data_IF_432915264437
#
_entry.id   IF_432915264437
#
_cell.length_a   1.000
_cell.length_b   1.000
_cell.length_c   1.000
_cell.angle_alpha   90.00
_cell.angle_beta   90.00
_cell.angle_gamma   90.00
#
_symmetry.space_group_name_H-M   'P 1'
#
loop_
_entity.id
_entity.type
_entity.pdbx_description
1 polymer ?
#
# COMPACT_ATOMS: atom_id res chain seq x y z
N UNK A 1 11.97 -10.14 1.20
CA UNK A 1 12.06 -11.07 -0.27
C UNK A 1 11.24 -12.43 -0.13
N UNK A 2 10.94 -12.89 1.23
CA UNK A 2 10.24 -14.40 0.93
C UNK A 2 8.89 -14.50 0.38
N UNK A 3 7.97 -13.69 0.43
CA UNK A 3 6.40 -13.40 0.54
C UNK A 3 6.64 -13.14 -1.14
N UNK A 4 7.63 -12.79 -2.05
CA UNK A 4 7.48 -13.03 -3.84
C UNK A 4 7.75 -14.13 -4.11
N UNK A 5 8.98 -15.30 -3.25
CA UNK A 5 9.55 -15.96 -3.71
C UNK A 5 8.68 -17.18 -4.01
N UNK A 6 7.90 -17.24 -3.20
CA UNK A 6 6.82 -18.22 -3.14
C UNK A 6 5.57 -18.28 -4.70
N UNK A 7 5.44 -17.22 -5.18
CA UNK A 7 4.53 -16.61 -6.14
C UNK A 7 4.90 -16.57 -7.47
N UNK A 8 6.28 -15.94 -7.31
CA UNK A 8 7.10 -16.28 -8.52
C UNK A 8 7.72 -17.33 -9.34
N UNK A 9 7.69 -18.52 -8.33
CA UNK A 9 7.74 -19.76 -8.88
C UNK A 9 6.48 -19.88 -9.66
N UNK A 10 5.28 -19.79 -9.02
CA UNK A 10 3.66 -20.10 -9.30
C UNK A 10 3.53 -19.75 -10.98
N UNK A 11 4.23 -18.73 -10.97
CA UNK A 11 3.78 -18.10 -12.32
C UNK A 11 5.17 -18.73 -13.49
N UNK A 12 6.22 -19.25 -13.10
CA UNK A 12 7.05 -19.23 -13.86
C UNK A 12 7.11 -21.10 -14.88
N UNK A 13 6.35 -21.93 -13.80
CA UNK A 13 5.55 -23.20 -13.87
C UNK A 13 4.02 -22.49 -14.92
N UNK A 14 3.30 -21.76 -14.58
CA UNK A 14 2.36 -21.53 -15.57
C UNK A 14 2.61 -21.30 -16.95
N UNK A 15 3.54 -20.37 -16.99
CA UNK A 15 4.16 -19.82 -18.13
C UNK A 15 5.24 -21.03 -19.28
N UNK A 16 5.52 -22.35 -18.20
CA UNK A 16 5.95 -23.00 -19.09
C UNK A 16 4.89 -24.34 -20.08
N UNK A 17 4.17 -24.49 -19.43
CA UNK A 17 3.16 -25.50 -19.60
C UNK A 17 2.28 -24.96 -20.98
N UNK A 18 2.32 -23.86 -21.61
CA UNK A 18 1.87 -23.10 -23.06
C UNK A 18 2.40 -23.19 -24.16
N UNK A 19 3.83 -23.65 -24.05
CA UNK A 19 4.80 -23.89 -24.93
C UNK A 19 5.12 -25.51 -25.26
N UNK A 20 4.43 -26.33 -25.55
CA UNK A 20 4.64 -27.77 -26.50
C UNK A 20 3.72 -27.79 -27.68
N UNK A 21 4.41 -27.13 -28.91
CA UNK A 21 4.26 -27.37 -30.11
C UNK A 21 5.68 -27.73 -30.79
N UNK A 22 5.71 -28.85 -31.13
CA UNK A 22 7.13 -29.44 -31.83
C UNK A 22 6.92 -28.56 -33.32
N UNK A 23 7.72 -27.84 -33.46
CA UNK A 23 8.34 -28.17 -35.03
C UNK A 23 9.90 -28.52 -35.43
N UNK A 24 9.85 -28.80 -36.27
CA UNK A 24 11.59 -29.63 -37.02
C UNK A 24 12.38 -28.73 -37.22
N UNK A 25 13.74 -28.92 -37.85
CA UNK A 25 15.15 -28.40 -37.47
C UNK A 25 15.08 -27.75 -39.21
N UNK A 26 15.88 -26.88 -38.69
CA UNK A 26 16.84 -26.26 -40.36
C UNK A 26 16.45 -25.19 -40.96
N UNK A 27 16.82 -23.59 -40.65
CA UNK A 27 17.77 -22.84 -41.76
C UNK A 27 18.03 -22.06 -41.06
N UNK A 28 19.51 -21.38 -41.17
CA UNK A 28 19.93 -20.13 -40.81
C UNK A 28 19.62 -19.18 -41.53
N UNK A 29 18.79 -18.05 -40.86
CA UNK A 29 18.54 -16.82 -41.60
C UNK A 29 18.88 -15.73 -40.87
N UNK A 30 19.74 -14.56 -40.95
CA UNK A 30 20.30 -13.81 -40.38
C UNK A 30 18.73 -12.46 -40.17
N UNK A 31 18.36 -11.98 -39.09
CA UNK A 31 16.97 -11.75 -39.46
C UNK A 31 17.80 -10.14 -38.05
N UNK A 32 17.88 -8.70 -38.72
CA UNK A 32 17.83 -7.57 -37.80
C UNK A 32 16.52 -7.27 -36.74
N UNK A 33 17.34 -7.02 -35.61
CA UNK A 33 16.80 -7.05 -34.60
C UNK A 33 16.29 -5.52 -34.94
N UNK A 34 14.88 -5.29 -35.17
CA UNK A 34 13.70 -4.23 -35.35
C UNK A 34 13.55 -4.06 -33.69
N UNK A 35 13.90 -3.20 -32.82
CA UNK A 35 13.46 -3.21 -31.44
C UNK A 35 11.82 -2.64 -31.88
N UNK A 36 10.57 -3.74 -31.99
CA UNK A 36 9.61 -3.70 -31.81
C UNK A 36 9.01 -3.06 -30.44
N UNK A 37 8.97 -2.01 -30.24
CA UNK A 37 7.93 -2.07 -29.10
C UNK A 37 6.59 -2.14 -29.08
N UNK A 38 6.49 -3.35 -29.09
CA UNK A 38 5.46 -3.52 -28.49
C UNK A 38 4.66 -2.88 -27.15
N UNK A 39 4.11 -1.41 -27.54
CA UNK A 39 2.60 -1.43 -26.81
C UNK A 39 1.08 -2.27 -27.26
N UNK A 40 1.12 -3.60 -26.35
CA UNK A 40 -0.23 -3.17 -26.46
C UNK A 40 -0.62 -2.67 -25.22
N UNK A 41 -1.61 -1.90 -25.23
CA UNK A 41 -2.71 -1.01 -24.17
C UNK A 41 -3.60 -2.52 -24.09
N UNK A 42 -2.92 -3.49 -23.37
CA UNK A 42 -3.07 -4.42 -22.58
C UNK A 42 -4.66 -3.63 -21.53
N UNK A 43 -5.68 -3.82 -22.22
CA UNK A 43 -7.21 -2.97 -21.06
C UNK A 43 -6.69 -4.52 -19.87
N UNK A 44 -7.20 -4.11 -18.59
CA UNK A 44 -7.37 -4.84 -17.46
C UNK A 44 -7.89 -6.27 -17.96
N UNK A 45 -7.46 -6.81 -17.10
CA UNK A 45 -7.83 -8.39 -17.74
C UNK A 45 -8.96 -8.55 -16.35
N UNK A 46 -10.19 -9.28 -17.00
CA UNK A 46 -11.45 -9.07 -15.93
C UNK A 46 -10.70 -9.72 -14.19
N UNK A 47 -10.25 -10.80 -14.44
CA UNK A 47 -9.57 -11.42 -13.29
C UNK A 47 -8.64 -10.50 -12.37
N UNK A 48 -8.17 -9.26 -13.29
CA UNK A 48 -7.41 -8.79 -12.13
C UNK A 48 -8.15 -7.80 -11.45
N UNK A 49 -9.74 -7.11 -11.68
CA UNK A 49 -10.54 -6.63 -11.56
C UNK A 49 -11.41 -7.65 -10.02
N UNK A 50 -10.76 -8.01 -10.17
CA UNK A 50 -12.20 -9.09 -9.36
C UNK A 50 -12.06 -8.80 -7.39
N UNK A 51 -10.37 -8.36 -7.40
CA UNK A 51 -9.98 -8.48 -5.81
C UNK A 51 -8.76 -7.28 -6.17
N UNK A 52 -8.48 -6.08 -5.17
CA UNK A 52 -7.41 -5.66 -4.75
C UNK A 52 -6.49 -6.07 -4.72
N UNK A 53 -6.19 -7.61 -3.69
CA UNK A 53 -5.06 -8.51 -4.33
C UNK A 53 -4.73 -9.13 -5.73
N UNK A 54 -5.82 -9.13 -6.70
CA UNK A 54 -5.08 -10.27 -8.18
C UNK A 54 -4.88 -8.41 -8.64
N UNK A 55 -5.49 -7.10 -8.39
CA UNK A 55 -4.94 -5.96 -9.35
C UNK A 55 -3.83 -6.17 -8.50
N UNK A 56 -2.77 -5.67 -7.36
CA UNK A 56 -1.85 -5.23 -7.17
C UNK A 56 -0.89 -6.63 -8.08
N UNK A 57 -0.88 -7.91 -7.68
CA UNK A 57 -0.27 -9.02 -8.25
C UNK A 57 0.00 -8.90 -9.45
N UNK A 58 -1.26 -8.50 -10.35
CA UNK A 58 -1.13 -8.57 -11.75
C UNK A 58 -0.08 -6.88 -12.13
N UNK A 59 -0.77 -6.14 -11.42
CA UNK A 59 0.46 -4.81 -11.65
C UNK A 59 1.55 -5.09 -11.39
N UNK A 60 2.00 -5.48 -10.54
CA UNK A 60 3.01 -6.11 -9.68
C UNK A 60 3.97 -6.92 -11.27
N UNK A 61 3.16 -7.98 -11.45
CA UNK A 61 4.10 -8.86 -12.78
C UNK A 61 4.27 -7.91 -13.92
N UNK A 62 3.72 -6.59 -14.39
CA UNK A 62 3.78 -6.20 -15.59
C UNK A 62 4.84 -4.92 -15.23
N UNK A 63 4.91 -4.24 -14.19
CA UNK A 63 5.71 -3.21 -14.03
C UNK A 63 6.93 -3.79 -12.92
N UNK A 64 7.25 -4.99 -12.78
CA UNK A 64 8.23 -5.79 -11.82
C UNK A 64 9.84 -5.14 -12.04
N UNK A 65 9.56 -5.46 -13.57
CA UNK A 65 11.45 -4.75 -14.23
C UNK A 65 11.74 -3.31 -14.00
N UNK A 66 10.52 -2.40 -14.42
CA UNK A 66 10.34 -1.07 -13.91
C UNK A 66 10.64 -0.50 -12.40
N UNK A 67 10.29 -1.28 -11.52
CA UNK A 67 10.18 -1.44 -10.27
C UNK A 67 11.79 -1.89 -9.67
N UNK A 68 12.00 -2.74 -10.08
CA UNK A 68 13.59 -3.39 -9.79
C UNK A 68 14.37 -2.89 -10.26
N UNK A 69 14.73 -1.59 -11.35
CA UNK A 69 15.66 -1.42 -11.56
C UNK A 69 15.48 0.58 -11.46
N UNK A 70 13.99 0.75 -11.13
CA UNK A 70 13.68 2.36 -10.55
C UNK A 70 14.83 3.27 -10.25
N UNK A 71 15.89 2.75 -9.83
CA UNK A 71 16.77 3.66 -8.72
C UNK A 71 18.25 2.92 -9.09
N UNK A 72 18.15 2.07 -10.47
CA UNK A 72 19.79 1.38 -10.50
C UNK A 72 20.99 2.64 -11.23
N UNK A 73 20.10 3.58 -12.00
CA UNK A 73 21.07 4.85 -12.30
C UNK A 73 21.40 6.00 -11.33
N UNK A 74 20.63 5.20 -10.59
CA UNK A 74 21.72 5.95 -9.52
C UNK A 74 22.84 5.44 -8.72
N UNK A 75 23.75 6.20 -8.77
CA UNK A 75 25.17 5.37 -8.21
C UNK A 75 25.27 5.88 -6.50
N UNK A 76 25.18 4.62 -5.92
CA UNK A 76 25.20 4.80 -4.56
C UNK A 76 23.73 4.71 -4.22
N UNK A 77 23.08 3.85 -4.43
CA UNK A 77 21.36 3.52 -4.08
C UNK A 77 21.39 1.82 -4.57
N UNK A 78 21.00 1.29 -3.56
CA UNK A 78 20.60 -0.06 -3.37
C UNK A 78 19.14 -0.17 -2.73
N UNK A 79 18.81 -1.20 -3.97
CA UNK A 79 16.87 -1.31 -3.40
C UNK A 79 17.12 -2.71 -2.46
N UNK A 80 16.85 -2.59 -1.03
CA UNK A 80 16.97 -3.84 -0.20
C UNK A 80 16.04 -4.68 -0.17
N UNK A 81 14.66 -4.04 -0.39
CA UNK A 81 13.36 -4.84 -0.27
C UNK A 81 12.10 -4.05 -0.88
N UNK A 82 11.61 -5.02 -1.25
CA UNK A 82 9.98 -4.56 -2.24
C UNK A 82 8.60 -5.44 -1.41
N UNK A 83 7.91 -4.67 -0.48
CA UNK A 83 7.05 -4.97 0.70
C UNK A 83 5.61 -5.23 0.15
N UNK A 84 4.69 -5.52 0.25
CA UNK A 84 3.15 -5.00 0.36
C UNK A 84 3.12 -3.82 1.29
N UNK A 85 2.49 -3.00 0.31
CA UNK A 85 1.92 -2.13 1.39
C UNK A 85 0.32 -2.43 1.92
N UNK A 86 0.23 -2.13 3.05
CA UNK A 86 -0.75 -2.82 4.01
C UNK A 86 -1.57 -1.58 4.06
N UNK A 87 -2.78 -1.44 3.19
CA UNK A 87 -3.64 -0.39 2.90
C UNK A 87 -4.53 -0.72 3.20
N UNK A 88 -5.14 0.25 4.00
CA UNK A 88 -6.59 -0.35 4.31
C UNK A 88 -7.66 -0.34 3.88
N UNK A 89 -8.63 -1.43 3.90
CA UNK A 89 -9.67 -1.94 3.27
C UNK A 89 -10.67 -0.82 2.20
N UNK A 90 -10.82 0.32 3.65
CA UNK A 90 -11.97 1.40 2.59
C UNK A 90 -11.25 2.07 1.70
N UNK A 91 -10.08 2.20 1.17
CA UNK A 91 -9.06 2.78 0.77
C UNK A 91 -8.39 1.43 -0.59
N UNK A 92 -8.42 0.76 -0.84
CA UNK A 92 -8.47 -0.21 -1.68
C UNK A 92 -10.19 -0.07 -2.25
N UNK A 93 -10.76 -0.32 -2.02
CA UNK A 93 -12.77 -0.25 -2.29
C UNK A 93 -12.53 1.09 -2.74
N UNK A 94 -12.17 2.31 -2.39
CA UNK A 94 -12.57 3.37 -2.83
C UNK A 94 -11.60 3.43 -4.25
N UNK A 95 -10.62 2.95 -4.14
CA UNK A 95 -9.35 2.93 -5.47
C UNK A 95 -10.34 1.93 -6.55
N UNK A 96 -10.39 0.60 -6.16
CA UNK A 96 -11.32 -0.18 -6.88
C UNK A 96 -12.15 -0.28 -7.50
N UNK A 97 -13.07 0.90 -6.96
CA UNK A 97 -14.23 1.41 -7.60
C UNK A 97 -14.17 2.45 -8.55
N UNK A 98 -13.15 3.70 -8.29
CA UNK A 98 -12.54 4.28 -9.28
C UNK A 98 -11.99 3.48 -10.58
N UNK A 99 -11.28 2.49 -10.63
CA UNK A 99 -10.72 1.44 -11.50
C UNK A 99 -11.50 0.82 -12.11
N UNK A 100 -12.86 0.20 -12.06
CA UNK A 100 -13.47 -0.28 -12.52
C UNK A 100 -14.69 1.19 -13.34
N UNK A 101 -14.59 2.22 -12.73
CA UNK A 101 -14.93 3.35 -13.38
C UNK A 101 -15.06 4.20 -15.02
N UNK A 102 -12.81 3.32 -14.70
CA UNK A 102 -12.31 4.17 -15.65
C UNK A 102 -11.04 2.66 -16.34
N UNK A 103 -11.90 1.42 -16.54
CA UNK A 103 -11.52 0.54 -17.46
C UNK A 103 -10.47 0.61 -18.69
N UNK A 104 -10.84 1.53 -19.32
CA UNK A 104 -10.05 2.13 -20.91
C UNK A 104 -8.87 2.05 -20.88
N UNK A 105 -7.93 2.32 -19.58
CA UNK A 105 -6.91 2.18 -19.36
C UNK A 105 -5.87 1.45 -17.88
N UNK A 106 -5.15 1.02 -18.38
CA UNK A 106 -4.02 0.51 -17.14
C UNK A 106 -3.60 1.67 -16.34
N UNK A 107 -3.37 1.06 -15.32
CA UNK A 107 -3.15 2.65 -14.28
C UNK A 107 -1.79 2.93 -14.24
N UNK A 108 -1.37 4.23 -14.27
CA UNK A 108 0.29 4.50 -13.89
C UNK A 108 0.89 4.13 -12.91
N UNK A 109 2.14 3.59 -13.32
CA UNK A 109 3.14 3.69 -12.04
C UNK A 109 3.94 4.49 -12.14
N UNK A 110 3.46 4.71 -10.88
CA UNK A 110 4.08 6.15 -10.37
C UNK A 110 4.47 5.99 -8.83
N UNK A 111 5.87 6.73 -8.22
CA UNK A 111 6.12 6.92 -7.06
C UNK A 111 6.52 8.07 -6.24
N UNK A 112 6.12 8.12 -5.28
CA UNK A 112 5.47 8.74 -3.63
C UNK A 112 6.60 8.81 -2.89
N UNK A 113 7.28 9.73 -3.05
CA UNK A 113 8.37 10.37 -1.75
C UNK A 113 7.33 10.92 -0.52
N UNK A 114 7.59 10.45 0.85
CA UNK A 114 7.19 11.45 1.94
C UNK A 114 7.76 11.10 3.15
N UNK A 115 7.48 12.28 4.29
CA UNK A 115 8.04 11.93 5.58
C UNK A 115 7.56 10.79 6.27
N UNK A 116 8.36 10.05 7.11
CA UNK A 116 8.31 8.95 7.85
C UNK A 116 6.84 8.53 8.47
N UNK A 117 6.37 10.20 9.12
CA UNK A 117 5.41 9.93 9.57
C UNK A 117 3.99 10.45 9.14
N UNK A 118 4.31 10.42 7.48
CA UNK A 118 3.17 10.28 6.89
C UNK A 118 3.17 9.09 6.26
N UNK A 119 3.38 8.21 5.60
CA UNK A 119 3.42 6.88 5.26
C UNK A 119 2.27 5.87 6.55
N UNK A 120 1.98 5.81 7.57
CA UNK A 120 1.28 5.25 8.48
C UNK A 120 -0.15 6.01 7.75
N UNK A 121 -0.34 7.58 7.84
CA UNK A 121 -1.28 7.81 7.65
C UNK A 121 -1.64 7.81 6.07
N UNK A 122 -0.82 7.94 4.94
CA UNK A 122 -1.21 7.33 3.60
C UNK A 122 -1.70 5.80 3.58
N UNK A 123 -1.34 4.75 4.62
CA UNK A 123 -1.83 3.49 4.90
C UNK A 123 -2.93 3.45 5.02
N UNK A 124 -3.64 4.78 6.05
CA UNK A 124 -4.65 4.08 6.88
C UNK A 124 -5.61 4.70 6.26
N UNK A 125 -5.82 6.24 5.64
CA UNK A 125 -6.67 7.01 5.38
C UNK A 125 -6.53 7.05 3.74
N UNK A 126 -5.27 6.74 2.84
CA UNK A 126 -5.53 7.06 1.56
C UNK A 126 -4.18 8.29 1.69
N UNK A 127 -4.27 8.72 0.26
CA UNK A 127 -3.83 10.22 -0.22
C UNK A 127 -4.47 11.00 0.39
N UNK A 128 -4.23 12.49 0.86
CA UNK A 128 -4.90 13.23 1.82
C UNK A 128 -4.74 14.39 0.62
N UNK A 129 -5.46 14.91 0.00
CA UNK A 129 -5.27 16.76 -0.65
C UNK A 129 -5.59 17.99 0.35
N UNK A 130 -4.47 18.72 0.26
CA UNK A 130 -4.42 19.41 1.16
C UNK A 130 -5.67 20.82 0.89
N UNK A 131 -5.87 21.05 2.26
CA UNK A 131 -6.93 22.05 2.86
C UNK A 131 -8.49 21.49 2.03
N UNK A 132 -8.15 19.83 1.92
CA UNK A 132 -9.77 19.14 1.70
C UNK A 132 -10.59 18.28 2.67
N UNK A 133 -11.47 17.92 2.85
CA UNK A 133 -12.09 16.97 4.09
C UNK A 133 -11.63 16.01 3.21
N UNK A 134 -11.60 14.29 3.47
CA UNK A 134 -11.93 13.23 2.58
C UNK A 134 -12.95 13.06 2.54
N UNK A 135 -13.76 12.51 1.43
CA UNK A 135 -14.75 12.72 0.60
C UNK A 135 -15.95 11.37 1.48
N UNK A 136 -15.13 10.15 1.72
CA UNK A 136 -15.59 8.81 1.93
C UNK A 136 -15.32 8.80 3.30
N UNK A 137 -14.14 9.26 4.41
CA UNK A 137 -14.41 9.10 5.37
C UNK A 137 -13.71 10.08 6.05
N UNK A 138 -14.58 10.16 7.32
CA UNK A 138 -14.63 11.34 8.40
C UNK A 138 -13.44 11.37 9.18
N UNK A 139 -12.74 10.23 8.94
CA UNK A 139 -11.80 10.58 10.51
C UNK A 139 -10.55 10.61 9.99
N UNK A 140 -10.38 11.04 8.45
CA UNK A 140 -9.34 11.54 7.82
C UNK A 140 -8.81 12.36 8.06
N UNK A 141 -7.53 13.25 8.69
CA UNK A 141 -7.59 14.44 8.96
C UNK A 141 -7.53 15.44 7.74
N UNK A 142 -7.73 16.45 8.04
CA UNK A 142 -7.54 17.56 7.13
C UNK A 142 -5.73 17.95 6.96
N UNK A 143 -5.27 17.90 6.26
CA UNK A 143 -3.78 18.32 5.87
C UNK A 143 -3.93 19.66 5.18
N UNK A 144 -2.30 20.77 5.71
CA UNK A 144 -2.45 21.76 5.05
C UNK A 144 -1.21 21.27 3.89
N UNK A 145 -1.33 22.21 2.89
CA UNK A 145 -0.08 22.07 2.03
C UNK A 145 1.27 23.08 2.65
N UNK A 146 2.38 22.02 2.99
CA UNK A 146 3.65 22.40 4.01
C UNK A 146 4.58 22.66 2.30
N UNK A 147 4.01 22.71 0.87
CA UNK A 147 5.01 22.56 -0.07
C UNK A 147 4.38 23.30 -0.99
N UNK A 148 5.03 23.40 -2.26
CA UNK A 148 5.00 24.41 -3.50
C UNK A 148 3.52 23.71 -4.18
N UNK A 149 2.22 24.61 -4.53
CA UNK A 149 1.17 24.25 -5.50
C UNK A 149 1.44 24.62 -6.53
N UNK A 150 2.61 24.65 -7.32
CA UNK A 150 3.04 25.02 -8.33
C UNK A 150 2.24 24.89 -9.67
N UNK A 151 1.94 23.60 -9.44
CA UNK A 151 0.48 23.21 -10.34
C UNK A 151 -0.40 22.29 -10.17
N UNK A 152 -0.81 23.15 -9.08
CA UNK A 152 -1.97 23.48 -8.71
C UNK A 152 -2.54 22.03 -7.43
N UNK A 153 -3.75 22.58 -6.75
CA UNK A 153 -3.92 21.51 -5.37
C UNK A 153 -3.90 19.70 -6.10
N UNK A 154 -3.83 19.62 -5.05
CA UNK A 154 -3.60 17.93 -5.39
C UNK A 154 -2.55 16.93 -4.86
N UNK A 155 -2.74 15.38 -5.08
CA UNK A 155 -1.61 14.54 -4.56
C UNK A 155 -0.38 14.72 -5.45
N UNK A 156 0.68 15.32 -5.38
CA UNK A 156 1.67 15.03 -6.12
C UNK A 156 2.53 13.71 -5.89
N UNK A 157 2.68 13.17 -7.54
CA UNK A 157 3.56 12.17 -7.69
C UNK A 157 4.46 11.84 -8.62
N UNK A 158 5.10 10.94 -9.11
CA UNK A 158 6.19 10.78 -10.34
C UNK A 158 6.13 9.69 -10.94
N UNK A 159 6.43 10.04 -12.07
CA UNK A 159 6.83 8.48 -12.90
C UNK A 159 8.23 8.03 -12.63
N UNK A 160 8.69 9.40 -12.12
CA UNK A 160 10.54 8.88 -11.65
C UNK A 160 11.02 8.35 -10.35
N UNK A 161 11.18 7.02 -9.68
CA UNK A 161 11.60 7.00 -9.03
C UNK A 161 13.30 8.22 -8.41
N UNK A 162 13.66 7.97 -8.79
CA UNK A 162 14.63 9.07 -8.44
C UNK A 162 14.52 10.69 -8.10
N UNK A 163 13.24 11.28 -8.73
CA UNK A 163 12.58 12.83 -8.75
C UNK A 163 11.85 12.19 -7.43
N UNK A 164 11.10 11.01 -6.93
CA UNK A 164 10.47 11.61 -5.58
C UNK A 164 11.71 10.90 -4.69
N UNK A 165 12.98 10.69 -4.51
CA UNK A 165 13.60 10.86 -4.19
C UNK A 165 13.66 12.24 -2.43
N UNK A 166 13.63 13.48 -3.68
CA UNK A 166 13.68 14.14 -3.36
C UNK A 166 13.10 15.17 -2.07
N UNK A 167 11.92 14.64 -2.39
CA UNK A 167 10.33 14.58 -1.39
C UNK A 167 10.90 13.46 0.21
N UNK A 168 11.71 12.62 0.24
CA UNK A 168 12.08 11.84 1.15
C UNK A 168 13.03 12.33 2.07
N UNK A 169 12.94 12.49 3.50
CA UNK A 169 14.15 13.28 4.46
C UNK A 169 14.16 12.18 5.47
N UNK A 170 13.23 11.50 5.86
CA UNK A 170 13.35 10.68 7.40
C UNK A 170 12.60 9.52 7.10
N UNK A 171 12.83 8.58 6.05
CA UNK A 171 13.10 7.60 5.80
C UNK A 171 13.84 7.15 4.74
N UNK A 172 14.00 5.48 4.28
CA UNK A 172 14.55 5.03 3.33
C UNK A 172 13.48 3.98 2.76
N UNK A 173 12.24 4.74 2.67
CA UNK A 173 11.12 3.99 2.05
C UNK A 173 10.12 4.69 1.19
N UNK A 174 10.22 4.26 -0.32
CA UNK A 174 9.53 5.43 -1.24
C UNK A 174 8.28 4.28 -1.53
N UNK A 175 7.20 5.24 -1.79
CA UNK A 175 5.78 4.67 -2.18
C UNK A 175 5.80 4.06 -3.35
N UNK A 176 5.57 3.19 -3.53
CA UNK A 176 4.83 2.69 -5.52
C UNK A 176 3.40 2.17 -5.49
N UNK A 177 3.11 3.19 -6.70
CA UNK A 177 1.93 3.30 -6.27
C UNK A 177 0.98 3.27 -7.90
N UNK A 178 -0.07 2.67 -7.85
CA UNK A 178 -0.93 2.93 -9.33
C UNK A 178 -1.42 4.19 -9.16
N UNK A 179 -1.74 4.36 -10.25
CA UNK A 179 -2.62 5.99 -10.50
C UNK A 179 -3.26 5.91 -11.49
N UNK A 180 -4.69 6.19 -11.40
CA UNK A 180 -5.50 6.79 -12.81
C UNK A 180 -5.94 8.19 -12.97
N UNK A 181 -4.96 8.77 -13.38
CA UNK A 181 -5.16 10.20 -13.90
C UNK A 181 -5.89 10.46 -15.17
N UNK A 182 -6.71 11.45 -14.58
CA UNK A 182 -7.68 11.93 -15.40
C UNK A 182 -7.09 12.20 -17.05
N UNK A 183 -7.68 12.03 -18.14
CA UNK A 183 -7.34 12.28 -19.45
C UNK A 183 -8.35 12.85 -20.43
N UNK A 184 -7.95 13.95 -20.98
CA UNK A 184 -8.38 14.86 -22.16
C UNK A 184 -8.86 14.41 -23.09
N UNK A 185 -10.17 14.80 -23.75
CA UNK A 185 -10.95 13.98 -25.17
C UNK A 185 -9.81 13.74 -25.89
N UNK A 186 -8.19 13.95 -25.83
CA UNK A 186 -7.31 13.35 -26.90
C UNK A 186 -6.99 12.44 -25.77
N UNK A 187 -6.72 11.93 -25.16
CA UNK A 187 -6.07 10.64 -24.25
C UNK A 187 -4.96 11.23 -23.92
N UNK A 188 -4.55 12.20 -23.38
CA UNK A 188 -3.57 13.01 -22.78
C UNK A 188 -3.97 12.83 -21.58
N UNK A 189 -2.88 12.76 -20.60
CA UNK A 189 -3.11 13.02 -19.32
C UNK A 189 -3.00 14.62 -19.03
N UNK A 190 -4.13 15.10 -18.25
CA UNK A 190 -4.33 15.73 -17.43
C UNK A 190 -3.03 16.35 -16.47
N UNK A 191 -2.65 17.45 -15.81
CA UNK A 191 -1.76 17.90 -15.13
C UNK A 191 -0.50 16.81 -14.60
N UNK A 192 -0.08 16.53 -15.73
CA UNK A 192 1.46 15.89 -15.95
C UNK A 192 2.54 17.17 -16.44
N UNK A 193 3.49 16.81 -15.62
CA UNK A 193 4.40 17.95 -16.17
C UNK A 193 5.89 17.80 -15.66
N UNK A 194 6.33 17.31 -17.37
CA UNK A 194 7.49 16.16 -16.87
C UNK A 194 7.56 14.94 -16.01
N UNK A 195 7.93 14.88 -15.17
CA UNK A 195 8.08 13.62 -14.35
C UNK A 195 7.30 13.89 -13.32
N UNK A 196 6.45 14.63 -13.09
CA UNK A 196 5.44 15.14 -12.16
C UNK A 196 3.86 14.73 -12.54
N UNK A 197 3.15 14.28 -12.00
CA UNK A 197 1.70 13.76 -12.23
C UNK A 197 0.84 14.87 -10.66
N UNK A 198 0.04 15.40 -11.04
CA UNK A 198 -0.92 15.69 -9.81
C UNK A 198 -2.13 15.25 -10.41
N UNK A 199 -2.74 14.72 -9.10
CA UNK A 199 -3.88 14.09 -8.76
C UNK A 199 -5.11 14.97 -8.27
N UNK A 200 -6.22 14.77 -8.64
CA UNK A 200 -7.23 15.61 -8.56
C UNK A 200 -8.22 15.10 -7.05
N UNK A 201 -7.85 13.67 -6.84
CA UNK A 201 -9.02 12.93 -6.65
C UNK A 201 -8.16 11.86 -5.35
N UNK A 202 -8.69 11.73 -4.47
CA UNK A 202 -7.71 11.01 -3.18
C UNK A 202 -8.10 9.15 -3.57
N UNK A 203 -8.82 8.78 -4.50
CA UNK A 203 -9.14 7.62 -5.09
C UNK A 203 -8.76 7.39 -6.51
N UNK A 204 -7.93 8.35 -7.19
CA UNK A 204 -7.04 7.80 -8.30
C UNK A 204 -5.83 7.97 -8.03
N UNK A 205 -4.81 7.33 -6.78
CA UNK A 205 -4.07 6.67 -6.41
C UNK A 205 -3.71 6.20 -5.22
N UNK A 206 -3.39 5.27 -5.35
CA UNK A 206 -2.86 3.69 -4.14
C UNK A 206 -2.08 3.43 -4.03
N UNK A 207 -0.94 3.85 -2.96
CA UNK A 207 -0.02 2.84 -2.49
C UNK A 207 -0.01 1.05 -2.74
N UNK A 208 0.60 0.48 -3.50
CA UNK A 208 0.75 -0.97 -3.77
C UNK A 208 1.76 -1.60 -2.97
N UNK A 209 3.41 -0.82 -2.79
CA UNK A 209 4.38 -1.20 -2.68
C UNK A 209 5.28 -0.23 -1.61
N UNK A 210 6.15 -0.82 -0.68
CA UNK A 210 6.75 -0.14 -0.10
C UNK A 210 8.30 -0.45 -1.00
N UNK A 211 9.14 0.38 -1.30
CA UNK A 211 10.58 0.31 -1.62
C UNK A 211 11.44 0.69 -0.55
N UNK A 212 12.11 -0.54 0.06
CA UNK A 212 13.17 -0.16 0.98
C UNK A 212 14.42 0.15 0.51
N UNK A 213 15.35 1.02 0.45
CA UNK A 213 16.49 0.88 -0.20
C UNK A 213 17.85 1.33 1.11
N UNK A 214 19.31 1.92 0.52
CA UNK A 214 19.91 2.30 1.57
C UNK A 214 20.75 3.26 0.33
N UNK A 215 21.76 3.81 0.79
CA UNK A 215 22.55 4.92 0.36
C UNK A 215 24.13 3.91 0.66
N UNK A 216 24.71 3.72 -0.14
CA UNK A 216 25.99 2.87 -0.36
C UNK A 216 27.18 3.73 0.16
N UNK A 217 26.97 5.30 0.40
CA UNK A 217 27.79 5.93 0.70
C UNK A 217 28.22 7.06 1.54
N UNK A 218 26.87 6.97 2.20
CA UNK A 218 26.11 8.30 3.14
C UNK A 218 26.80 8.06 4.43
N UNK A 219 27.04 8.81 5.41
CA UNK A 219 27.15 8.27 6.89
C UNK A 219 26.01 8.85 7.22
N UNK A 220 25.02 9.65 6.23
CA UNK A 220 23.66 9.98 6.98
C UNK A 220 22.83 8.54 7.18
N UNK A 221 22.52 7.64 8.52
CA UNK A 221 21.85 6.73 8.69
C UNK A 221 20.06 7.37 8.84
N UNK A 222 19.55 7.40 7.48
CA UNK A 222 18.28 7.23 7.60
C UNK A 222 17.81 5.36 7.81
N UNK A 223 17.30 4.93 8.38
CA UNK A 223 16.30 3.86 8.41
C UNK A 223 15.27 3.67 8.04
N UNK A 224 14.92 2.73 7.47
CA UNK A 224 13.83 1.72 6.70
C UNK A 224 13.09 1.90 7.87
N UNK A 225 11.23 2.69 7.04
CA UNK A 225 10.50 2.99 7.85
C UNK A 225 10.02 1.61 9.12
N UNK A 226 10.48 0.48 8.38
CA UNK A 226 10.34 -0.72 9.22
C UNK A 226 11.41 -1.57 10.12
N UNK A 227 12.46 -0.31 11.01
CA UNK A 227 12.90 -1.14 11.57
C UNK A 227 11.92 -1.80 13.11
N UNK A 228 12.12 -3.03 12.91
CA UNK A 228 11.04 -3.88 13.97
C UNK A 228 11.87 -3.61 15.35
N UNK A 229 12.90 -3.22 15.05
CA UNK A 229 14.00 -2.53 16.38
C UNK A 229 12.96 -1.80 17.33
N UNK A 230 12.55 -0.85 16.88
CA UNK A 230 11.83 -0.12 17.29
C UNK A 230 10.52 -0.34 18.02
N UNK A 231 9.54 -1.29 16.80
CA UNK A 231 8.35 -1.88 18.23
C UNK A 231 9.25 -2.96 19.08
N UNK A 232 10.25 -3.29 19.31
CA UNK A 232 10.54 -4.11 19.85
C UNK A 232 11.25 -3.25 21.74
N UNK A 233 11.43 -2.27 21.02
CA UNK A 233 12.00 -0.99 21.95
C UNK A 233 10.27 -0.29 22.76
N UNK A 234 9.61 -0.17 21.75
CA UNK A 234 8.44 0.70 22.28
C UNK A 234 7.72 -0.11 22.99
N UNK A 235 7.82 -1.57 22.53
CA UNK A 235 6.77 -2.49 23.91
C UNK A 235 8.02 -2.37 24.81
N UNK A 236 9.32 -3.03 24.72
CA UNK A 236 9.80 -2.80 26.02
C UNK A 236 9.76 -1.61 26.91
N UNK A 237 9.59 -0.16 26.95
CA UNK A 237 8.49 0.71 27.37
C UNK A 237 7.42 0.90 27.88
N UNK A 238 7.09 0.39 27.36
CA UNK A 238 5.38 0.34 27.45
C UNK A 238 4.83 -0.88 28.25
N UNK A 239 5.63 -2.25 28.70
CA UNK A 239 5.56 -3.58 29.51
C UNK A 239 6.16 -2.95 30.59
N UNK A 240 6.71 -2.27 30.97
CA UNK A 240 7.60 -1.47 32.66
C UNK A 240 5.92 -1.20 32.84
N UNK A 241 4.67 -1.53 32.88
CA UNK A 241 3.68 -2.01 33.61
C UNK A 241 3.14 -3.10 34.05
N UNK A 242 4.03 -3.38 35.03
CA UNK A 242 4.15 -4.62 35.70
C UNK A 242 2.89 -5.42 35.48
N UNK A 243 2.55 -6.41 34.61
CA UNK A 243 1.62 -6.93 34.96
C UNK A 243 1.14 -7.94 36.16
N UNK A 244 -0.03 -7.10 36.57
CA UNK A 244 0.11 -7.47 38.15
C UNK A 244 -0.24 -9.16 37.61
N UNK A 245 0.62 -9.98 38.35
CA UNK A 245 0.41 -11.59 38.02
C UNK A 245 -0.47 -11.75 39.35
N UNK A 246 -1.71 -11.26 39.54
CA UNK A 246 -3.03 -11.82 40.52
C UNK A 246 -2.69 -13.07 40.82
N UNK A 247 -2.48 -13.27 41.95
CA UNK A 247 -2.45 -15.01 42.34
C UNK A 247 -3.53 -15.72 41.99
N UNK A 248 -3.19 -16.84 41.86
CA UNK A 248 -5.11 -17.74 41.20
C UNK A 248 -5.79 -17.66 42.39
N UNK A 249 -5.42 -17.87 43.80
CA UNK A 249 -6.14 -17.72 44.92
C UNK A 249 -6.51 -16.68 44.82
N UNK A 250 -6.39 -15.17 44.96
CA UNK A 250 -6.84 -13.99 45.33
C UNK A 250 -7.82 -13.86 43.93
N UNK A 251 -8.17 -14.39 42.69
CA UNK A 251 -8.87 -13.95 41.50
C UNK A 251 -10.12 -14.99 41.94
N UNK A 252 -9.43 -16.41 42.78
CA UNK A 252 -11.13 -17.13 43.10
C UNK A 252 -11.73 -16.47 44.49
N UNK A 253 -10.93 -15.66 45.41
CA UNK A 253 -12.10 -14.91 46.04
C UNK A 253 -12.54 -13.96 45.86
N UNK A 254 -12.18 -13.38 44.85
CA UNK A 254 -13.05 -12.23 44.19
C UNK A 254 -14.12 -12.44 43.30
N UNK A 255 -13.58 -13.85 42.24
CA UNK A 255 -15.09 -14.14 41.75
C UNK A 255 -16.06 -15.07 42.96
N UNK A 256 -15.60 -15.59 43.96
CA UNK A 256 -16.49 -16.40 44.59
C UNK A 256 -17.64 -15.10 45.15
N UNK A 257 -16.58 -13.85 46.03
CA UNK A 257 -17.11 -13.29 46.54
C UNK A 257 -18.72 -12.10 45.27
N UNK A 258 -17.78 -11.81 44.37
CA UNK A 258 -19.02 -11.05 43.32
C UNK A 258 -20.21 -12.21 42.93
N UNK A 259 -19.93 -13.59 43.14
CA UNK A 259 -20.75 -14.63 42.77
C UNK A 259 -22.50 -15.12 43.89
N UNK A 260 -21.54 -14.49 45.50
CA UNK A 260 -22.11 -14.21 46.33
C UNK A 260 -23.05 -13.20 46.71
N UNK A 261 -22.57 -11.85 45.96
CA UNK A 261 -23.47 -10.77 46.02
C UNK A 261 -24.75 -10.99 44.95
N UNK A 262 -24.32 -11.53 43.78
CA UNK A 262 -25.31 -11.78 42.77
C UNK A 262 -26.11 -12.54 42.99
N UNK A 263 -25.62 -13.35 44.28
CA UNK A 263 -26.88 -14.70 44.79
C UNK A 263 -27.49 -13.87 45.34
N UNK A 264 -27.32 -13.44 46.57
CA UNK A 264 -28.19 -12.07 47.60
C UNK A 264 -28.88 -11.36 46.58
N UNK A 265 -28.37 -10.36 45.68
CA UNK A 265 -29.54 -9.59 45.20
C UNK A 265 -30.61 -9.97 44.42
N UNK A 266 -30.36 -11.66 44.01
CA UNK A 266 -31.67 -12.56 43.34
C UNK A 266 -32.66 -12.60 44.27
N UNK A 267 -32.51 -12.81 45.59
CA UNK A 267 -33.09 -12.96 46.67
C UNK A 267 -33.98 -12.01 47.05
N UNK A 268 -34.07 -10.40 46.44
CA UNK A 268 -34.90 -9.62 46.53
C UNK A 268 -35.53 -9.33 45.70
N UNK A 269 -35.71 -9.82 44.38
CA UNK A 269 -36.97 -9.34 43.53
C UNK A 269 -38.12 -10.34 43.09
N UNK A 270 -38.68 -11.00 44.38
CA UNK A 270 -39.97 -11.58 44.33
C UNK A 270 -40.54 -11.11 44.78
N UNK A 271 -41.46 -9.53 44.28
CA UNK A 271 -42.21 -9.17 45.11
C UNK A 271 -43.34 -9.64 43.66
N UNK A 272 -44.43 -10.46 44.07
CA UNK A 272 -45.79 -10.95 43.16
C UNK A 272 -46.62 -9.79 42.97
N UNK A 273 -46.63 -8.72 42.09
CA UNK A 273 -48.21 -8.37 42.31
C UNK A 273 -49.13 -9.11 42.51
N UNK A 274 -50.06 -9.36 43.20
CA UNK A 274 -51.49 -9.57 43.37
C UNK A 274 -52.64 -8.82 42.35
N UNK A 275 -52.58 -9.10 41.51
CA UNK A 275 -54.10 -8.79 40.52
C UNK A 275 -55.49 -9.06 41.55
N UNK A 276 -55.98 -8.35 42.30
CA UNK A 276 -57.39 -8.38 42.56
C UNK A 276 -58.22 -7.71 41.38
N UNK A 277 -59.31 -8.66 40.97
CA UNK A 277 -60.16 -8.44 39.91
C UNK A 277 -61.14 -7.80 40.82
#
# INVERSE_FOLDING_TARGET
SKIFECDEKFYEESTCLSNSISTDSSKQSICNQSNVSSNPSKALEAEALKSFSNFRRHFYHINHQKIKSSLQDQSGIDIINIRLAPVNESVQNDFMKRLNENTSYFPNLVYHGTKLNNIESILRYGFLIPNQAHPSNSEAPIIISVNGRSFGNGIYSSHSAVYSLSYINTTNTLLVCAAIPKRNGNGKIERSHGNILVLSHVSQIIPLFLLDFKYLYSSHMNYPCFNEEKQLKIHKKNEIKKSVIISRKYLRKVLNYMNDEVRQNNRYQVRSYEFCN
#
